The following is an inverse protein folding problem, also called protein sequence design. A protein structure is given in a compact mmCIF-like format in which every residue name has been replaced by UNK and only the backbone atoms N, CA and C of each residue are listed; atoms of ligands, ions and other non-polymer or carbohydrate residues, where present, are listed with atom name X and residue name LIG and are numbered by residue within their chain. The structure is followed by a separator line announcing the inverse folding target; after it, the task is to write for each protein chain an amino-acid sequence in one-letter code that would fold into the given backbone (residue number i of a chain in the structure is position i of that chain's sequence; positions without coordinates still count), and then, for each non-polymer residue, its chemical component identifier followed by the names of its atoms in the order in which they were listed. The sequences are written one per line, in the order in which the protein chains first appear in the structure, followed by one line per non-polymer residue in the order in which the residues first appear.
data_IF_214646142723
#
_entry.id   IF_214646142723
#
_cell.length_a   1.000
_cell.length_b   1.000
_cell.length_c   1.000
_cell.angle_alpha   90.00
_cell.angle_beta   90.00
_cell.angle_gamma   90.00
#
_symmetry.space_group_name_H-M   'P 1'
#
loop_
_entity.id
_entity.type
_entity.pdbx_description
1 polymer ?
#
# COMPACT_ATOMS: atom_id res chain seq x y z
N UNK A 1 16.74 40.68 3.41
CA UNK A 1 16.10 39.54 2.96
C UNK A 1 16.05 37.97 2.94
N UNK A 2 16.91 37.54 3.77
CA UNK A 2 16.95 36.41 4.70
C UNK A 2 16.02 35.78 5.76
N UNK A 3 14.97 36.54 5.90
CA UNK A 3 14.08 36.10 7.08
C UNK A 3 12.75 35.78 5.98
N UNK A 4 12.60 35.66 4.08
CA UNK A 4 11.93 35.53 3.15
C UNK A 4 12.55 33.65 3.03
N UNK A 5 14.20 34.10 2.66
CA UNK A 5 14.09 32.49 2.10
C UNK A 5 14.44 31.41 3.13
N UNK A 6 14.62 32.12 4.19
CA UNK A 6 14.37 30.89 5.87
C UNK A 6 12.73 30.83 5.75
N UNK A 7 11.82 30.88 5.17
CA UNK A 7 10.61 31.08 5.67
C UNK A 7 9.86 30.11 4.59
N UNK A 8 10.50 30.41 3.69
CA UNK A 8 10.01 29.71 1.73
C UNK A 8 11.18 28.67 2.35
N UNK A 9 12.08 28.58 2.45
CA UNK A 9 13.00 27.01 2.65
C UNK A 9 11.97 26.12 3.96
N UNK A 10 11.38 26.77 5.15
CA UNK A 10 10.88 26.01 6.06
C UNK A 10 9.30 25.28 5.07
N UNK A 11 8.44 26.44 4.41
CA UNK A 11 7.23 25.67 4.19
C UNK A 11 7.36 24.84 2.57
N UNK A 12 8.55 24.78 1.95
CA UNK A 12 9.04 23.85 1.19
C UNK A 12 9.33 22.41 1.52
N UNK A 13 9.96 22.50 3.05
CA UNK A 13 9.93 21.24 3.77
C UNK A 13 8.68 20.21 4.66
N UNK A 14 8.32 21.52 4.76
CA UNK A 14 6.72 21.16 5.03
C UNK A 14 5.90 20.74 3.91
N UNK A 15 5.76 20.81 3.19
CA UNK A 15 4.90 20.67 1.68
C UNK A 15 5.47 19.07 1.37
N UNK A 16 6.93 19.12 1.62
CA UNK A 16 7.76 17.53 1.15
C UNK A 16 7.17 16.17 1.89
N UNK A 17 6.79 16.54 3.33
CA UNK A 17 6.39 15.41 4.42
C UNK A 17 4.94 15.00 3.89
N UNK A 18 4.12 15.98 3.31
CA UNK A 18 2.48 16.12 3.11
C UNK A 18 2.20 14.98 1.70
N UNK A 19 2.89 14.43 1.11
CA UNK A 19 2.49 13.67 0.10
C UNK A 19 2.82 12.38 0.69
N UNK A 20 1.23 11.80 0.94
CA UNK A 20 0.86 11.07 1.76
C UNK A 20 0.30 10.04 0.82
N UNK A 21 0.92 8.13 1.31
CA UNK A 21 0.02 6.87 0.84
C UNK A 21 -0.81 6.79 0.10
N UNK A 22 -1.41 6.90 -0.89
CA UNK A 22 -2.90 5.94 -1.36
C UNK A 22 -2.38 4.79 -0.87
N UNK A 23 -2.98 4.75 -0.46
CA UNK A 23 -3.14 2.98 0.25
C UNK A 23 -4.25 2.68 -0.40
N UNK A 24 -3.93 1.50 -1.04
CA UNK A 24 -5.39 0.79 -1.55
C UNK A 24 -5.60 -0.61 -0.88
N UNK A 25 -7.19 -0.51 -0.56
CA UNK A 25 -7.88 -1.11 0.90
C UNK A 25 -8.09 -2.43 -0.39
N UNK A 26 -7.81 -3.92 -0.07
CA UNK A 26 -8.26 -5.01 -0.85
C UNK A 26 -8.29 -5.86 1.00
N UNK A 27 -9.59 -6.91 0.49
CA UNK A 27 -10.16 -7.96 1.21
C UNK A 27 -9.20 -9.35 1.09
N UNK A 28 -8.74 -9.82 1.84
CA UNK A 28 -8.44 -11.25 2.32
C UNK A 28 -8.91 -12.11 3.35
N UNK A 29 -9.44 -13.40 3.14
CA UNK A 29 -9.69 -14.49 3.70
C UNK A 29 -9.03 -15.04 4.80
N UNK A 30 -9.30 -15.34 5.90
CA UNK A 30 -8.46 -16.35 6.33
C UNK A 30 -7.76 -17.14 5.93
N UNK A 31 -8.23 -18.24 5.29
CA UNK A 31 -8.15 -19.47 4.38
C UNK A 31 -7.20 -19.42 3.34
N UNK A 32 -7.69 -18.39 2.37
CA UNK A 32 -6.94 -18.08 1.43
C UNK A 32 -6.18 -17.23 0.49
N UNK A 33 -5.26 -18.06 0.34
CA UNK A 33 -4.01 -16.92 -0.43
C UNK A 33 -3.86 -16.12 -1.26
N UNK A 34 -5.38 -15.18 -1.14
CA UNK A 34 -5.40 -14.08 -2.83
C UNK A 34 -6.43 -13.18 -1.96
N UNK A 35 -6.13 -11.74 -2.51
CA UNK A 35 -6.29 -10.83 -1.86
C UNK A 35 -7.91 -10.44 -2.97
N UNK A 36 -8.72 -9.85 -2.82
CA UNK A 36 -9.95 -9.22 -3.58
C UNK A 36 -10.78 -7.76 -3.47
N UNK A 37 -11.26 -7.50 -4.02
CA UNK A 37 -12.23 -6.38 -3.89
C UNK A 37 -13.29 -6.95 -3.23
N UNK A 38 -14.10 -5.56 -2.43
CA UNK A 38 -15.62 -5.90 -1.53
C UNK A 38 -16.81 -6.53 -2.24
N UNK A 39 -16.76 -6.03 -3.93
CA UNK A 39 -17.44 -6.54 -4.49
C UNK A 39 -17.24 -7.69 -5.25
N UNK A 40 -16.55 -8.34 -4.84
CA UNK A 40 -16.20 -9.99 -5.02
C UNK A 40 -16.81 -10.88 -5.23
N UNK A 41 -17.86 -11.76 -6.05
CA UNK A 41 -18.92 -12.66 -5.87
C UNK A 41 -18.08 -13.80 -5.14
N UNK A 42 -16.84 -14.05 -5.03
CA UNK A 42 -16.00 -15.44 -4.59
C UNK A 42 -16.15 -14.95 -3.07
N UNK A 43 -16.46 -13.76 -2.18
CA UNK A 43 -16.35 -13.44 -0.93
C UNK A 43 -17.49 -13.08 -0.37
N UNK A 44 -18.63 -12.50 -1.04
CA UNK A 44 -19.72 -12.12 -0.81
C UNK A 44 -20.62 -13.80 0.25
N UNK A 45 -20.89 -13.80 1.25
CA UNK A 45 -21.22 -14.26 2.08
C UNK A 45 -19.78 -14.79 3.38
N UNK A 46 -18.98 -14.65 3.30
CA UNK A 46 -17.68 -15.19 3.98
C UNK A 46 -17.70 -13.99 5.09
N UNK A 47 -18.00 -14.82 6.50
CA UNK A 47 -17.09 -13.82 7.77
C UNK A 47 -15.95 -13.62 8.34
N UNK A 48 -15.21 -14.09 7.56
CA UNK A 48 -13.93 -14.25 8.34
C UNK A 48 -12.90 -13.73 6.50
N UNK A 49 -13.36 -12.22 6.57
CA UNK A 49 -12.59 -11.02 5.76
C UNK A 49 -11.98 -10.30 7.10
N UNK A 50 -10.63 -10.17 6.46
CA UNK A 50 -9.54 -8.94 7.06
C UNK A 50 -9.25 -7.80 5.96
N UNK A 51 -9.76 -6.71 5.97
CA UNK A 51 -8.94 -5.60 5.31
C UNK A 51 -7.51 -5.12 5.74
N UNK A 52 -6.45 -5.27 4.68
CA UNK A 52 -5.25 -5.10 4.40
C UNK A 52 -4.87 -4.09 2.75
N UNK A 53 -3.74 -3.62 3.11
CA UNK A 53 -3.56 -2.47 2.08
C UNK A 53 -2.92 -3.50 1.24
N UNK A 54 -3.33 -3.23 0.04
CA UNK A 54 -2.47 -3.86 -1.17
C UNK A 54 -1.11 -4.11 -0.86
N UNK A 55 -0.24 -3.32 -0.89
CA UNK A 55 1.04 -3.34 -1.19
C UNK A 55 1.64 -3.95 0.30
N UNK A 56 0.79 -4.43 1.34
CA UNK A 56 0.59 -5.18 3.08
C UNK A 56 0.71 -6.59 2.21
N UNK A 57 -0.64 -6.84 1.27
CA UNK A 57 -1.35 -8.18 0.82
C UNK A 57 0.24 -8.70 0.03
N UNK A 58 0.73 -8.05 -0.78
CA UNK A 58 1.74 -8.70 -1.80
C UNK A 58 3.22 -8.52 -0.70
N UNK A 59 3.43 -8.03 -0.04
CA UNK A 59 4.63 -8.33 0.80
C UNK A 59 4.54 -9.41 1.82
N UNK A 60 2.99 -10.07 2.06
CA UNK A 60 2.64 -11.02 3.21
C UNK A 60 2.30 -11.91 1.77
N UNK A 61 2.79 -11.73 0.35
CA UNK A 61 2.86 -12.89 -0.38
C UNK A 61 1.19 -13.39 -0.92
N UNK A 62 0.04 -12.61 -0.67
CA UNK A 62 -1.01 -13.09 -1.59
C UNK A 62 -0.96 -12.75 -2.83
N UNK A 63 -1.80 -13.49 -3.38
CA UNK A 63 -2.09 -13.41 -5.19
C UNK A 63 -3.07 -12.34 -5.57
N UNK A 64 -3.45 -11.97 -6.20
CA UNK A 64 -4.24 -11.02 -7.46
C UNK A 64 -5.62 -12.38 -7.62
N UNK A 65 -6.75 -11.93 -7.24
CA UNK A 65 -7.47 -12.63 -7.36
C UNK A 65 -8.31 -12.56 -9.08
N UNK A 66 -7.63 -13.11 -9.95
CA UNK A 66 -7.86 -13.13 -11.46
C UNK A 66 -9.28 -12.10 -11.70
N UNK A 67 -10.23 -12.65 -10.75
CA UNK A 67 -12.34 -11.84 -11.64
C UNK A 67 -11.95 -10.35 -10.75
N UNK A 68 -11.02 -10.07 -9.83
CA UNK A 68 -10.84 -8.48 -9.12
C UNK A 68 -10.02 -7.63 -10.15
N UNK A 69 -8.96 -8.74 -10.21
CA UNK A 69 -7.37 -7.76 -10.28
C UNK A 69 -6.94 -8.58 -12.25
N UNK A 70 -7.80 -8.79 -12.64
CA UNK A 70 -7.39 -9.00 -13.95
C UNK A 70 -5.85 -8.96 -14.21
N UNK A 71 -5.83 -7.71 -14.50
CA UNK A 71 -4.42 -6.57 -14.69
C UNK A 71 -2.91 -6.96 -13.66
N UNK A 72 -3.50 -6.78 -12.52
CA UNK A 72 -2.27 -7.27 -11.25
C UNK A 72 -1.25 -8.50 -11.82
N UNK A 73 -2.09 -9.47 -12.80
CA UNK A 73 -1.46 -10.85 -13.16
C UNK A 73 -0.23 -10.64 -14.09
N UNK A 74 -0.41 -9.75 -15.01
CA UNK A 74 0.69 -9.52 -15.95
C UNK A 74 1.87 -9.09 -15.53
N UNK A 75 1.66 -7.97 -14.01
CA UNK A 75 2.87 -7.34 -13.81
C UNK A 75 3.66 -7.85 -12.69
N UNK A 76 3.61 -9.27 -11.98
CA UNK A 76 4.43 -9.82 -11.03
C UNK A 76 5.82 -10.29 -11.39
N UNK A 77 6.45 -9.59 -12.21
CA UNK A 77 8.00 -9.92 -12.01
C UNK A 77 8.69 -8.40 -11.93
N UNK A 78 8.26 -7.46 -11.70
CA UNK A 78 9.16 -6.28 -11.95
C UNK A 78 9.72 -5.46 -10.68
N UNK A 79 8.68 -5.90 -9.65
CA UNK A 79 8.70 -4.96 -8.42
C UNK A 79 9.55 -5.36 -6.99
N UNK A 80 10.90 -6.06 -7.18
CA UNK A 80 12.01 -6.18 -6.27
C UNK A 80 12.18 -4.68 -5.81
N UNK A 81 11.97 -4.09 -4.75
CA UNK A 81 12.83 -2.80 -4.11
C UNK A 81 12.25 -1.37 -3.39
N UNK A 82 12.24 -1.33 -2.34
CA UNK A 82 12.12 0.37 -1.64
C UNK A 82 10.44 -0.32 -1.34
N UNK A 83 10.43 -0.30 0.35
CA UNK A 83 10.82 0.31 1.14
C UNK A 83 11.05 -0.58 2.17
N UNK A 84 12.64 -0.32 2.40
CA UNK A 84 13.55 -0.83 3.80
C UNK A 84 14.17 0.58 4.25
N UNK A 85 14.11 1.71 4.59
CA UNK A 85 14.78 2.42 5.54
C UNK A 85 14.12 2.36 6.85
N UNK A 86 14.33 1.17 7.53
CA UNK A 86 14.25 1.99 8.77
C UNK A 86 15.62 2.55 9.01
N UNK A 87 15.11 3.73 9.92
CA UNK A 87 16.48 4.18 11.02
C UNK A 87 15.97 4.72 12.12
N UNK A 88 15.99 3.19 13.54
CA UNK A 88 16.40 3.91 14.52
C UNK A 88 17.73 3.91 14.97
N UNK A 89 18.02 5.07 15.34
CA UNK A 89 19.49 5.69 15.95
C UNK A 89 18.78 6.74 16.46
N UNK A 90 18.78 7.07 18.25
CA UNK A 90 19.76 7.33 19.73
C UNK A 90 20.29 8.83 19.29
N UNK A 91 20.18 9.63 20.35
CA UNK A 91 19.86 8.85 21.48
C UNK A 91 20.65 10.19 22.18
#
# INVERSE_FOLDING_TARGET
MIRKTVMVGMLVVFVSVATSVFADEVFVTQKGSKYHKEICRLIKGKKDLSKIDKGGALKEGYTPCKKCFSEDLAVGMDKTGKDKIQEKTKG
#
